data_IF_805898687613
#
_entry.id   IF_805898687613
#
_cell.length_a   1.000
_cell.length_b   1.000
_cell.length_c   1.000
_cell.angle_alpha   90.00
_cell.angle_beta   90.00
_cell.angle_gamma   90.00
#
_symmetry.space_group_name_H-M   'P 1'
#
loop_
_entity.id
_entity.type
_entity.pdbx_description
1 polymer ?
#
# COMPACT_ATOMS: atom_id res chain seq x y z
N UNK A 1 19.82 14.97 -18.93
CA UNK A 1 19.31 14.92 -20.45
C UNK A 1 18.34 16.21 -20.65
N UNK A 2 18.15 16.32 -21.78
CA UNK A 2 17.32 17.89 -21.65
C UNK A 2 15.73 17.29 -21.83
N UNK A 3 15.29 18.26 -20.76
CA UNK A 3 13.52 18.21 -20.54
C UNK A 3 12.43 17.94 -21.79
N UNK A 4 13.01 18.96 -22.91
CA UNK A 4 12.78 18.79 -24.35
C UNK A 4 12.86 17.23 -24.78
N UNK A 5 13.78 16.31 -24.78
CA UNK A 5 14.37 15.13 -24.61
C UNK A 5 13.56 14.16 -24.04
N UNK A 6 13.23 14.30 -23.13
CA UNK A 6 12.45 13.74 -22.08
C UNK A 6 11.13 13.67 -22.63
N UNK A 7 10.30 14.63 -23.57
CA UNK A 7 8.85 15.05 -23.14
C UNK A 7 9.06 14.08 -24.74
N UNK A 8 9.83 14.14 -25.88
CA UNK A 8 9.67 13.86 -26.87
C UNK A 8 9.78 11.60 -26.69
N UNK A 9 10.54 11.63 -26.02
CA UNK A 9 10.60 9.94 -25.61
C UNK A 9 9.42 9.31 -25.01
N UNK A 10 8.80 10.14 -24.06
CA UNK A 10 7.56 9.89 -23.29
C UNK A 10 6.53 9.86 -24.01
N UNK A 11 6.51 10.92 -25.57
CA UNK A 11 4.99 11.08 -26.33
C UNK A 11 5.38 9.95 -27.43
N UNK A 12 6.76 9.55 -27.77
CA UNK A 12 6.87 8.26 -28.17
C UNK A 12 6.63 7.22 -27.69
N UNK A 13 6.32 7.12 -26.46
CA UNK A 13 6.22 5.98 -25.81
C UNK A 13 7.31 4.96 -25.31
N UNK A 14 8.49 5.51 -25.58
CA UNK A 14 9.81 5.13 -25.25
C UNK A 14 10.30 5.23 -23.55
N UNK A 15 9.59 6.08 -22.91
CA UNK A 15 9.49 6.51 -21.61
C UNK A 15 8.07 6.21 -21.03
N UNK A 16 7.27 5.04 -20.51
CA UNK A 16 6.26 5.21 -20.15
C UNK A 16 5.61 5.82 -18.60
N UNK A 17 5.06 6.37 -18.20
CA UNK A 17 5.12 7.40 -17.12
C UNK A 17 4.22 5.85 -16.12
N UNK A 18 3.61 5.14 -16.40
CA UNK A 18 2.21 4.18 -15.72
C UNK A 18 3.27 2.91 -15.20
N UNK A 19 4.36 2.86 -15.98
CA UNK A 19 5.60 1.83 -15.57
C UNK A 19 6.69 2.00 -14.71
N UNK A 20 6.84 3.42 -15.24
CA UNK A 20 7.97 3.74 -13.92
C UNK A 20 8.20 3.51 -12.55
N UNK A 21 6.79 3.28 -11.82
CA UNK A 21 6.80 2.97 -10.32
C UNK A 21 5.70 1.69 -10.55
N UNK A 22 5.50 0.66 -9.85
CA UNK A 22 4.75 -0.08 -9.40
C UNK A 22 3.70 0.57 -8.19
N UNK A 23 2.67 1.15 -8.53
CA UNK A 23 1.60 1.75 -7.62
C UNK A 23 0.83 0.31 -6.80
N UNK A 24 0.66 -0.32 -7.02
CA UNK A 24 0.31 -1.79 -6.12
C UNK A 24 0.87 -2.10 -5.12
N UNK A 25 2.45 -2.00 -5.47
CA UNK A 25 3.40 -2.23 -4.35
C UNK A 25 3.79 -0.83 -3.47
N UNK A 26 3.46 0.59 -4.01
CA UNK A 26 3.31 1.32 -3.02
C UNK A 26 2.19 1.56 -1.78
N UNK A 27 0.95 0.99 -2.63
CA UNK A 27 -0.31 0.89 -1.57
C UNK A 27 0.47 -0.61 -1.00
N UNK A 28 0.56 -1.59 -1.37
CA UNK A 28 1.15 -2.36 0.07
C UNK A 28 2.24 -1.62 1.09
N UNK A 29 3.27 -0.87 0.32
CA UNK A 29 4.36 -0.36 1.28
C UNK A 29 3.39 0.26 2.88
N UNK A 30 2.59 1.47 1.77
CA UNK A 30 1.84 2.40 2.75
C UNK A 30 1.23 1.61 3.99
N UNK A 31 0.60 0.55 3.08
CA UNK A 31 -0.46 -0.17 4.10
C UNK A 31 0.43 -0.93 5.32
N UNK A 32 1.64 -1.47 5.08
CA UNK A 32 2.76 -2.46 5.81
C UNK A 32 2.85 -1.00 7.21
N UNK A 33 3.44 0.05 6.39
CA UNK A 33 3.68 1.34 7.45
C UNK A 33 2.69 1.39 7.98
N UNK A 34 1.54 1.62 7.52
CA UNK A 34 0.48 2.54 8.71
C UNK A 34 0.17 0.92 9.78
N UNK A 35 0.31 -0.06 9.53
CA UNK A 35 0.08 -1.28 10.66
C UNK A 35 0.74 -1.10 11.28
N UNK A 36 2.50 -1.29 10.69
CA UNK A 36 3.24 -1.04 11.69
C UNK A 36 3.28 -0.75 12.82
N UNK A 37 2.85 0.69 12.42
CA UNK A 37 2.24 1.79 13.58
C UNK A 37 1.09 1.94 14.35
N UNK A 38 0.79 1.01 14.05
CA UNK A 38 -0.89 1.33 14.51
C UNK A 38 -1.64 0.35 15.54
N UNK A 39 -0.56 -0.44 15.88
CA UNK A 39 -1.42 -1.81 16.61
C UNK A 39 -0.08 -2.18 17.81
N UNK A 40 -0.16 -1.63 19.32
CA UNK A 40 0.97 -2.12 19.80
C UNK A 40 0.16 -2.93 21.36
N UNK A 41 1.12 -4.18 21.69
CA UNK A 41 0.90 -4.42 22.65
C UNK A 41 1.97 -4.57 23.64
N UNK A 42 1.35 -4.28 25.08
CA UNK A 42 2.42 -3.22 26.33
C UNK A 42 3.42 -2.49 25.77
N UNK A 43 2.79 -1.82 25.19
CA UNK A 43 3.91 -0.67 24.63
C UNK A 43 5.00 -0.96 23.54
N UNK A 44 4.53 -2.59 22.69
CA UNK A 44 5.38 -2.56 21.53
C UNK A 44 4.40 -2.77 20.61
N UNK A 45 4.88 -2.45 19.22
CA UNK A 45 4.11 -2.59 17.59
C UNK A 45 4.47 -3.79 17.38
N UNK A 46 3.44 -4.36 16.79
CA UNK A 46 3.24 -5.77 16.75
C UNK A 46 4.16 -5.93 15.39
N UNK A 47 4.84 -6.19 14.95
CA UNK A 47 5.40 -6.61 13.71
C UNK A 47 4.37 -7.14 12.31
N UNK A 48 4.78 -6.76 11.02
CA UNK A 48 3.57 -7.11 9.93
C UNK A 48 4.43 -7.91 8.75
N UNK A 49 4.12 -8.94 8.23
CA UNK A 49 5.35 -9.14 7.49
C UNK A 49 4.26 -9.86 6.33
N UNK A 50 4.78 -9.39 4.96
CA UNK A 50 3.99 -9.95 3.69
C UNK A 50 4.52 -11.54 3.78
N UNK A 51 3.62 -12.43 3.78
CA UNK A 51 3.19 -13.81 3.10
C UNK A 51 2.52 -14.22 2.52
N UNK A 52 2.69 -14.41 1.17
CA UNK A 52 1.86 -15.27 0.01
C UNK A 52 1.56 -16.21 0.03
N UNK A 53 2.74 -17.16 0.31
CA UNK A 53 2.84 -18.52 -0.13
C UNK A 53 3.57 -19.43 0.71
N UNK A 54 3.52 -20.70 1.11
CA UNK A 54 4.37 -21.51 1.22
C UNK A 54 6.04 -21.75 1.13
N UNK A 55 6.27 -21.21 0.01
CA UNK A 55 7.00 -20.56 -1.27
C UNK A 55 8.11 -19.52 -0.55
N UNK A 56 7.32 -18.54 -0.28
CA UNK A 56 8.13 -17.22 0.86
C UNK A 56 8.83 -17.30 2.39
N UNK A 57 7.56 -18.56 3.04
CA UNK A 57 8.47 -19.35 4.25
C UNK A 57 9.64 -20.32 3.96
N UNK A 58 9.58 -20.97 3.02
CA UNK A 58 10.81 -21.95 2.57
C UNK A 58 12.14 -20.74 2.16
N UNK A 59 11.46 -19.87 1.21
CA UNK A 59 12.22 -18.92 0.87
C UNK A 59 13.27 -18.03 2.17
N UNK A 60 12.47 -17.64 3.09
CA UNK A 60 12.98 -16.75 4.25
C UNK A 60 13.71 -17.91 5.34
N UNK A 61 13.31 -18.68 5.47
CA UNK A 61 14.43 -19.83 6.27
C UNK A 61 15.79 -20.14 5.25
N UNK A 62 15.60 -20.46 3.85
CA UNK A 62 16.77 -20.53 3.18
C UNK A 62 17.59 -19.11 3.03
N UNK A 63 17.34 -18.10 3.31
CA UNK A 63 17.94 -16.75 3.43
C UNK A 63 18.72 -16.90 5.29
N UNK A 64 18.01 -17.71 6.50
CA UNK A 64 18.72 -17.57 7.11
C UNK A 64 17.28 -16.63 8.24
N UNK A 65 16.66 -16.03 7.60
CA UNK A 65 15.75 -14.95 8.09
C UNK A 65 14.36 -15.26 9.32
N UNK A 66 14.22 -16.77 9.09
CA UNK A 66 13.39 -17.27 10.20
C UNK A 66 14.16 -17.54 11.45
N UNK A 67 15.38 -18.09 11.35
CA UNK A 67 16.14 -18.50 12.49
C UNK A 67 17.41 -17.70 12.68
N UNK A 68 17.55 -16.89 11.75
CA UNK A 68 19.22 -16.10 12.71
C UNK A 68 18.85 -15.43 13.81
N UNK A 69 19.05 -15.80 14.75
CA UNK A 69 19.47 -14.42 16.00
C UNK A 69 20.58 -13.78 16.13
N UNK A 70 21.48 -13.67 14.80
CA UNK A 70 22.57 -12.53 15.20
C UNK A 70 22.23 -11.10 15.34
N UNK A 71 22.75 -10.97 16.06
CA UNK A 71 22.47 -9.26 16.73
C UNK A 71 22.76 -8.26 15.86
N UNK A 72 23.05 -8.27 14.49
CA UNK A 72 23.80 -7.55 13.80
C UNK A 72 22.75 -7.42 12.48
N UNK A 73 21.48 -7.88 12.46
CA UNK A 73 20.51 -7.51 11.83
C UNK A 73 19.12 -6.85 12.62
N UNK A 74 18.56 -6.22 12.71
CA UNK A 74 16.76 -5.74 13.23
C UNK A 74 16.08 -6.55 12.79
N UNK A 75 16.18 -6.64 11.30
CA UNK A 75 15.10 -7.63 10.48
C UNK A 75 15.03 -9.18 10.92
N UNK A 76 15.99 -9.77 10.77
CA UNK A 76 15.71 -11.63 11.42
C UNK A 76 15.12 -11.51 12.56
N UNK A 77 15.01 -10.82 13.66
CA UNK A 77 14.54 -10.75 14.74
C UNK A 77 13.11 -10.92 14.76
N UNK A 78 12.41 -9.63 13.32
CA UNK A 78 11.22 -9.79 13.52
C UNK A 78 9.92 -10.56 13.04
N UNK A 79 11.09 -11.94 12.36
CA UNK A 79 10.50 -12.78 11.63
C UNK A 79 10.13 -14.02 12.91
N UNK A 80 10.62 -14.20 14.06
CA UNK A 80 10.29 -15.02 15.05
C UNK A 80 9.70 -14.50 16.23
N UNK A 81 9.64 -13.57 16.30
CA UNK A 81 9.10 -13.05 17.32
C UNK A 81 7.56 -12.95 17.61
N UNK A 82 6.49 -13.44 18.42
CA UNK A 82 5.44 -13.26 18.86
C UNK A 82 5.28 -12.16 19.71
N UNK A 83 4.08 -11.13 20.12
CA UNK A 83 3.27 -11.23 18.45
C UNK A 83 3.46 -11.03 17.39
N UNK A 84 3.12 -11.58 16.77
CA UNK A 84 3.42 -11.10 15.06
C UNK A 84 2.30 -11.29 13.89
N UNK A 85 1.86 -10.42 13.17
CA UNK A 85 1.12 -10.24 12.08
C UNK A 85 1.57 -10.83 10.76
N UNK A 86 0.74 -12.04 9.76
CA UNK A 86 1.30 -12.26 8.44
C UNK A 86 0.34 -11.32 7.99
N UNK A 87 0.91 -11.07 7.02
CA UNK A 87 -0.28 -10.26 6.09
C UNK A 87 -0.52 -10.74 4.79
N UNK A 88 -1.43 -11.31 4.22
CA UNK A 88 -1.53 -12.32 3.09
C UNK A 88 -2.68 -11.53 1.96
N UNK A 89 -1.61 -10.86 0.77
CA UNK A 89 -2.22 -10.29 -0.18
C UNK A 89 -3.26 -11.11 -1.28
N UNK A 90 -4.80 -10.77 -1.17
CA UNK A 90 -5.86 -12.03 -2.01
C UNK A 90 -5.77 -10.96 -3.28
N UNK A 91 -6.58 -11.26 -4.06
CA UNK A 91 -7.49 -10.59 -5.12
C UNK A 91 -7.03 -8.73 -5.39
N UNK A 92 -6.62 -8.34 -6.80
CA UNK A 92 -6.59 -7.16 -6.81
C UNK A 92 -7.60 -6.57 -8.14
N UNK A 93 -8.99 -6.29 -7.94
CA UNK A 93 -10.24 -5.48 -8.59
C UNK A 93 -9.92 -4.53 -8.79
N UNK A 94 -10.45 -4.08 -10.53
CA UNK A 94 -10.94 -3.20 -10.85
C UNK A 94 -12.46 -2.98 -10.76
N UNK A 95 -12.57 -1.70 -10.21
CA UNK A 95 -13.99 -1.17 -9.70
C UNK A 95 -14.76 -1.14 -10.95
N UNK A 96 -15.11 -1.48 -11.79
CA UNK A 96 -15.35 -0.94 -13.30
C UNK A 96 -17.05 -0.16 -12.89
N UNK A 97 -17.93 -0.12 -12.19
CA UNK A 97 -19.20 0.44 -11.77
C UNK A 97 -18.35 1.86 -11.44
N UNK A 98 -17.28 1.88 -10.60
CA UNK A 98 -16.93 3.06 -10.45
C UNK A 98 -15.74 4.36 -10.73
N UNK A 99 -15.43 3.47 -12.29
CA UNK A 99 -14.97 3.85 -13.63
C UNK A 99 -15.41 5.22 -13.58
N UNK A 100 -15.10 6.11 -13.30
CA UNK A 100 -15.33 8.13 -13.92
C UNK A 100 -14.53 8.12 -14.89
N UNK A 101 -15.24 8.93 -16.27
CA UNK A 101 -14.70 9.21 -17.39
C UNK A 101 -13.84 10.16 -17.73
N UNK A 102 -14.45 11.27 -16.89
CA UNK A 102 -13.38 12.33 -16.85
C UNK A 102 -11.95 12.43 -16.82
N UNK A 103 -11.03 12.84 -17.82
CA UNK A 103 -9.70 13.04 -18.12
C UNK A 103 -9.58 14.17 -16.93
N UNK A 104 -8.62 14.61 -15.98
CA UNK A 104 -8.27 15.74 -15.21
C UNK A 104 -6.34 15.71 -15.47
N UNK A 105 -6.49 16.98 -15.72
CA UNK A 105 -4.49 17.58 -15.91
C UNK A 105 -3.92 17.66 -14.50
N UNK A 106 -3.47 16.49 -14.44
CA UNK A 106 -2.17 17.12 -12.89
C UNK A 106 -0.94 17.21 -13.35
N UNK A 107 -0.15 17.24 -12.23
CA UNK A 107 1.47 17.52 -12.13
C UNK A 107 1.99 15.90 -11.91
N UNK A 108 3.01 16.11 -12.26
CA UNK A 108 3.68 14.51 -11.92
C UNK A 108 5.44 14.47 -11.70
N UNK A 109 6.48 13.87 -11.07
CA UNK A 109 7.48 13.95 -10.84
C UNK A 109 7.80 12.70 -11.43
N UNK A 110 8.73 12.84 -12.31
CA UNK A 110 9.62 11.45 -12.69
C UNK A 110 11.19 11.74 -12.21
N UNK A 111 11.55 10.78 -11.25
CA UNK A 111 13.22 11.13 -11.37
C UNK A 111 13.87 10.18 -12.63
N UNK A 112 15.03 10.57 -13.12
CA UNK A 112 15.24 10.03 -14.60
C UNK A 112 16.74 10.45 -14.52
N UNK A 113 17.74 9.78 -13.78
CA UNK A 113 19.35 9.79 -14.02
C UNK A 113 19.46 10.44 -13.00
N UNK A 114 18.97 10.15 -11.56
CA UNK A 114 18.53 10.62 -10.15
C UNK A 114 18.70 12.53 -10.53
N UNK A 115 17.97 13.03 -11.19
CA UNK A 115 17.64 13.71 -11.80
C UNK A 115 15.85 14.20 -11.44
N UNK A 116 14.90 14.98 -10.54
CA UNK A 116 13.75 15.00 -10.64
C UNK A 116 13.38 15.99 -11.44
N UNK A 117 12.14 15.85 -12.46
CA UNK A 117 11.49 16.26 -13.53
C UNK A 117 10.02 16.57 -12.66
N UNK A 118 9.60 17.54 -13.09
CA UNK A 118 8.27 18.32 -13.50
C UNK A 118 7.60 18.44 -14.36
N UNK A 119 6.42 17.25 -14.49
CA UNK A 119 5.88 17.25 -15.82
C UNK A 119 4.16 17.27 -15.72
N UNK A 120 3.15 18.05 -16.36
CA UNK A 120 2.09 17.77 -16.22
C UNK A 120 1.25 16.62 -17.32
N UNK A 121 0.03 16.20 -17.15
CA UNK A 121 -0.51 15.31 -18.11
C UNK A 121 -1.96 15.47 -17.74
N UNK A 122 -3.00 15.01 -18.60
CA UNK A 122 -4.31 14.00 -18.46
C UNK A 122 -3.99 12.94 -18.13
N UNK A 123 -4.64 12.44 -16.81
CA UNK A 123 -4.84 11.04 -16.42
C UNK A 123 -5.87 10.92 -15.81
N UNK A 124 -6.72 10.21 -15.75
CA UNK A 124 -7.86 9.09 -15.60
C UNK A 124 -7.55 8.35 -13.74
N UNK A 125 -8.62 8.40 -13.01
CA UNK A 125 -8.59 7.35 -11.72
C UNK A 125 -9.02 6.36 -12.20
N UNK A 126 -8.54 4.93 -11.82
CA UNK A 126 -8.88 3.58 -11.89
C UNK A 126 -9.14 3.56 -10.64
N UNK A 127 -10.47 3.16 -10.20
CA UNK A 127 -10.80 2.52 -9.09
C UNK A 127 -10.29 1.16 -8.85
N UNK A 128 -9.12 0.72 -8.03
CA UNK A 128 -9.15 -0.48 -7.49
C UNK A 128 -9.05 -1.10 -5.83
N UNK A 129 -9.79 -2.36 -5.94
CA UNK A 129 -9.68 -2.86 -4.68
C UNK A 129 -8.70 -4.26 -4.48
N UNK A 130 -7.76 -4.09 -3.53
CA UNK A 130 -7.28 -5.20 -2.95
C UNK A 130 -7.57 -5.59 -1.88
N UNK A 131 -8.14 -6.70 -1.77
CA UNK A 131 -8.31 -7.73 -0.51
C UNK A 131 -6.74 -8.00 0.08
N UNK A 132 -6.67 -8.10 1.20
CA UNK A 132 -5.72 -8.46 2.16
C UNK A 132 -6.92 -9.24 3.82
N UNK A 133 -5.40 -9.95 4.40
CA UNK A 133 -5.82 -10.81 5.20
C UNK A 133 -4.75 -10.62 6.09
N UNK A 134 -5.03 -10.25 7.44
CA UNK A 134 -4.03 -9.96 8.60
C UNK A 134 -4.38 -11.37 9.46
N UNK A 135 -3.58 -12.25 10.07
CA UNK A 135 -3.57 -12.98 10.77
C UNK A 135 -2.41 -12.95 11.61
N UNK A 136 -2.98 -12.58 12.83
CA UNK A 136 -1.87 -12.39 14.07
C UNK A 136 -2.64 -13.82 14.82
N UNK A 137 -0.49 -13.56 15.94
CA UNK A 137 -0.61 -15.12 16.51
C UNK A 137 0.12 -14.33 17.91
N UNK A 138 -0.24 -15.32 18.79
CA UNK A 138 -0.19 -14.63 19.87
C UNK A 138 0.49 -16.14 21.03
N UNK A 139 1.01 -15.78 22.00
CA UNK A 139 1.31 -16.61 23.13
C UNK A 139 -0.34 -16.75 24.38
N UNK A 140 -0.83 -15.29 23.86
CA UNK A 140 -1.41 -15.04 25.34
C UNK A 140 -2.53 -14.77 24.95
N UNK A 141 -3.90 -15.01 25.51
CA UNK A 141 -5.27 -14.65 25.07
C UNK A 141 -5.75 -13.78 25.32
N UNK A 142 -4.76 -13.14 26.39
CA UNK A 142 -5.04 -11.29 27.04
C UNK A 142 -4.80 -10.76 25.92
N UNK A 143 -3.21 -11.04 25.33
CA UNK A 143 -3.17 -10.06 24.15
C UNK A 143 -3.32 -10.11 23.30
N UNK A 144 -4.23 -11.21 23.02
CA UNK A 144 -5.21 -11.38 21.74
C UNK A 144 -6.28 -10.29 21.97
N UNK A 145 -6.77 -10.33 23.17
CA UNK A 145 -7.83 -9.38 23.58
C UNK A 145 -7.15 -7.87 23.00
N UNK A 146 -6.35 -7.56 24.00
CA UNK A 146 -5.61 -6.40 23.54
C UNK A 146 -5.84 -5.97 22.20
N UNK A 147 -4.72 -6.81 21.47
CA UNK A 147 -4.91 -6.62 19.96
C UNK A 147 -6.33 -6.08 19.28
N UNK A 148 -7.47 -7.12 19.45
CA UNK A 148 -8.21 -6.73 18.74
C UNK A 148 -9.38 -5.58 19.04
N UNK A 149 -9.04 -5.33 20.34
CA UNK A 149 -9.52 -3.94 20.65
C UNK A 149 -8.55 -2.21 19.83
N UNK A 150 -7.34 -2.44 19.62
CA UNK A 150 -6.52 -1.67 19.00
C UNK A 150 -7.06 -2.22 17.24
N UNK A 151 -7.18 -2.82 17.06
CA UNK A 151 -7.87 -3.38 15.91
C UNK A 151 -9.45 -2.28 15.42
N UNK A 152 -9.75 -2.83 16.39
CA UNK A 152 -11.22 -2.41 16.45
C UNK A 152 -10.90 -0.18 16.32
N UNK A 153 -10.18 -0.03 17.08
CA UNK A 153 -10.12 1.71 17.35
C UNK A 153 -9.10 1.85 16.37
N UNK A 154 -8.15 1.28 15.36
CA UNK A 154 -7.57 1.96 15.14
C UNK A 154 -7.18 2.00 13.52
N UNK A 155 -7.80 0.66 13.32
CA UNK A 155 -7.87 0.31 12.18
C UNK A 155 -9.45 0.32 11.35
N UNK A 156 -10.46 0.07 11.87
CA UNK A 156 -12.13 0.40 11.71
C UNK A 156 -12.41 1.76 11.70
N UNK A 157 -11.72 2.25 12.78
CA UNK A 157 -11.94 4.18 13.12
C UNK A 157 -10.99 5.04 11.97
N UNK A 158 -9.87 4.67 12.01
CA UNK A 158 -9.09 5.36 11.51
C UNK A 158 -8.06 4.91 9.90
N UNK A 159 -9.68 4.80 9.17
CA UNK A 159 -9.56 3.50 7.66
C UNK A 159 -8.47 4.42 6.87
N UNK A 160 -7.98 5.69 7.08
CA UNK A 160 -7.45 6.35 5.43
C UNK A 160 -5.91 6.57 5.76
N UNK A 161 -5.33 6.13 4.82
CA UNK A 161 -3.61 6.22 4.81
C UNK A 161 -3.18 6.64 3.48
N UNK A 162 -1.88 7.40 3.31
CA UNK A 162 -1.69 8.07 2.18
C UNK A 162 -0.64 7.48 1.12
N UNK A 163 -0.68 6.90 -0.28
CA UNK A 163 0.76 6.72 -1.01
C UNK A 163 1.03 7.67 -1.63
N UNK A 164 2.15 7.73 -1.71
CA UNK A 164 2.88 8.70 -2.37
C UNK A 164 3.15 8.09 -3.87
N UNK A 165 3.01 8.76 -5.13
CA UNK A 165 2.86 8.10 -6.59
C UNK A 165 3.39 9.25 -7.29
N UNK A 166 4.37 9.33 -7.90
CA UNK A 166 4.64 10.31 -8.96
C UNK A 166 4.72 12.21 -8.51
N UNK A 167 4.99 11.80 -7.17
CA UNK A 167 4.96 13.55 -6.67
C UNK A 167 3.49 13.12 -5.92
N UNK A 168 2.42 12.53 -6.17
CA UNK A 168 1.20 12.93 -5.51
C UNK A 168 1.20 12.23 -4.83
N UNK A 169 0.03 12.79 -3.51
CA UNK A 169 -0.56 11.68 -2.67
C UNK A 169 -1.92 11.46 -2.72
N UNK A 170 -1.76 9.92 -3.09
CA UNK A 170 -3.40 9.19 -2.56
C UNK A 170 -3.73 8.71 -1.84
N UNK A 171 -5.28 9.61 -1.35
CA UNK A 171 -5.55 9.08 -0.37
C UNK A 171 -6.31 7.87 -0.42
N UNK A 172 -6.05 6.81 0.12
CA UNK A 172 -6.53 5.28 0.08
C UNK A 172 -7.03 4.49 1.76
N UNK A 173 -8.35 3.86 1.43
CA UNK A 173 -8.64 3.60 2.71
C UNK A 173 -9.01 1.75 3.28
N UNK A 174 -9.11 1.76 4.44
CA UNK A 174 -9.39 0.35 4.79
C UNK A 174 -11.45 0.13 4.50
N UNK A 175 -11.48 -0.84 4.18
CA UNK A 175 -13.03 -1.28 3.47
C UNK A 175 -13.38 -2.44 4.65
N UNK A 176 -14.07 -2.40 5.37
CA UNK A 176 -14.58 -3.89 5.99
C UNK A 176 -15.79 -4.43 5.12
N UNK A 177 -15.84 -6.00 4.30
CA UNK A 177 -16.03 -6.41 3.52
C UNK A 177 -17.34 -6.24 4.21
N UNK A 178 -18.75 -6.04 3.19
CA UNK A 178 -20.20 -5.44 3.68
C UNK A 178 -20.65 -6.59 4.09
N UNK A 179 -20.39 -7.89 3.32
CA UNK A 179 -20.53 -8.84 3.05
C UNK A 179 -20.49 -9.92 4.69
N UNK A 180 -19.61 -9.09 5.61
CA UNK A 180 -19.08 -10.31 6.62
C UNK A 180 -19.99 -9.54 7.78
N UNK A 181 -20.46 -10.17 8.61
CA UNK A 181 -21.14 -10.22 9.97
C UNK A 181 -19.73 -9.83 10.64
N UNK A 182 -19.93 -8.95 11.61
CA UNK A 182 -18.68 -8.16 12.30
C UNK A 182 -18.16 -9.64 13.15
N UNK A 183 -18.96 -10.43 14.03
CA UNK A 183 -18.70 -11.60 14.40
C UNK A 183 -17.87 -12.38 13.37
N UNK A 184 -17.84 -12.57 12.68
CA UNK A 184 -16.73 -13.32 11.39
C UNK A 184 -15.76 -12.64 10.54
N UNK A 185 -15.67 -11.49 11.07
CA UNK A 185 -14.22 -10.38 10.73
C UNK A 185 -13.12 -10.87 11.86
N UNK A 186 -13.33 -10.82 13.19
CA UNK A 186 -12.63 -11.20 14.41
C UNK A 186 -12.60 -12.70 14.51
N UNK A 187 -11.83 -13.50 14.25
CA UNK A 187 -12.28 -15.26 14.76
C UNK A 187 -10.50 -15.61 15.42
N UNK A 188 -11.37 -15.48 16.50
CA UNK A 188 -10.14 -16.61 17.69
C UNK A 188 -10.18 -17.96 16.98
N UNK A 189 -9.08 -18.18 16.66
CA UNK A 189 -9.08 -19.95 16.51
C UNK A 189 -7.73 -19.99 17.48
N UNK A 190 -8.34 -21.36 18.33
CA UNK A 190 -7.41 -22.30 19.05
C UNK A 190 -6.32 -22.98 18.34
N UNK A 191 -5.28 -22.81 17.71
CA UNK A 191 -4.81 -23.44 16.66
C UNK A 191 -4.44 -24.75 17.82
N UNK A 192 -4.49 -25.96 16.64
CA UNK A 192 -4.83 -27.51 17.46
C UNK A 192 -3.82 -27.64 18.69
N UNK A 193 -4.22 -28.71 19.53
CA UNK A 193 -3.53 -28.81 20.81
C UNK A 193 -1.89 -29.43 21.08
N UNK A 194 -1.44 -28.94 19.89
CA UNK A 194 0.33 -29.00 19.59
C UNK A 194 0.72 -27.44 19.60
N UNK A 195 0.08 -26.54 19.33
CA UNK A 195 0.48 -25.13 19.22
C UNK A 195 0.08 -24.48 20.30
N UNK A 196 0.50 -23.46 21.28
CA UNK A 196 0.40 -22.90 22.48
C UNK A 196 0.01 -21.76 21.97
N UNK A 197 -0.10 -21.07 20.53
CA UNK A 197 -0.23 -19.93 19.94
C UNK A 197 -2.13 -19.82 19.81
N UNK A 198 -2.40 -18.68 19.71
CA UNK A 198 -3.33 -18.06 19.61
C UNK A 198 -3.62 -17.35 18.29
N UNK A 199 -4.66 -17.56 17.24
CA UNK A 199 -4.68 -16.56 16.24
C UNK A 199 -6.15 -16.18 16.02
N UNK A 200 -5.65 -14.71 15.75
CA UNK A 200 -6.90 -13.62 15.45
C UNK A 200 -6.76 -13.11 13.57
N UNK A 201 -7.67 -13.83 13.22
CA UNK A 201 -7.64 -13.27 11.59
C UNK A 201 -8.81 -12.06 11.84
N UNK A 202 -8.35 -11.19 10.40
CA UNK A 202 -8.96 -9.96 10.17
C UNK A 202 -8.98 -9.60 8.69
N UNK A 203 -10.10 -9.73 8.03
CA UNK A 203 -10.19 -9.72 6.89
C UNK A 203 -10.51 -8.17 5.90
N UNK A 204 -9.96 -7.41 5.17
CA UNK A 204 -10.10 -6.32 5.01
C UNK A 204 -9.96 -6.04 3.34
N UNK A 205 -10.64 -4.89 2.98
CA UNK A 205 -10.63 -3.89 1.83
C UNK A 205 -9.92 -2.95 1.52
N UNK A 206 -8.94 -3.03 0.35
CA UNK A 206 -8.43 -1.81 0.39
C UNK A 206 -8.69 -0.84 -0.93
N UNK A 207 -9.56 0.13 -0.75
CA UNK A 207 -9.91 0.92 -1.64
C UNK A 207 -8.98 1.97 -2.14
N UNK A 208 -8.45 1.94 -3.32
CA UNK A 208 -7.51 3.10 -3.93
C UNK A 208 -7.71 3.88 -5.23
N UNK A 209 -7.62 4.73 -6.04
CA UNK A 209 -7.05 5.18 -7.43
C UNK A 209 -5.70 5.38 -7.63
N UNK A 210 -5.78 4.65 -9.16
CA UNK A 210 -4.92 4.58 -9.47
C UNK A 210 -4.19 5.73 -10.95
N UNK A 211 -3.72 6.29 -10.68
CA UNK A 211 -3.58 7.70 -12.02
C UNK A 211 -3.05 6.58 -13.30
N UNK A 212 -3.76 7.12 -13.86
CA UNK A 212 -3.74 6.36 -15.30
C UNK A 212 -3.47 7.29 -16.24
N UNK A 213 -2.05 8.04 -16.63
CA UNK A 213 -1.35 9.25 -16.87
C UNK A 213 -1.29 9.37 -18.79
N UNK A 214 -2.40 9.97 -19.61
CA UNK A 214 -2.11 9.81 -21.36
C UNK A 214 -0.35 10.27 -21.57
N UNK A 215 0.34 9.89 -21.82
CA UNK A 215 1.73 10.07 -21.99
C UNK A 215 1.71 11.09 -23.66
N UNK A 216 0.54 11.16 -24.42
CA UNK A 216 0.53 12.15 -25.63
C UNK A 216 0.41 13.18 -24.71
N UNK A 217 -0.47 13.88 -23.86
CA UNK A 217 -0.70 15.11 -23.52
C UNK A 217 0.38 15.65 -22.14
N UNK A 218 1.67 14.93 -22.56
CA UNK A 218 2.24 15.62 -21.47
C UNK A 218 3.14 16.81 -21.68
N UNK A 219 3.23 17.58 -20.70
CA UNK A 219 3.88 18.75 -21.05
C UNK A 219 4.78 19.13 -19.66
N UNK A 220 5.71 20.08 -20.06
CA UNK A 220 6.61 20.65 -19.01
C UNK A 220 5.87 21.01 -17.91
N UNK A 221 5.89 21.26 -17.00
CA UNK A 221 5.26 22.25 -15.66
C UNK A 221 5.23 23.33 -15.83
N UNK A 222 6.39 23.94 -16.55
CA UNK A 222 6.66 25.51 -17.18
C UNK A 222 5.84 26.28 -17.60
N UNK A 223 5.52 25.13 -18.75
CA UNK A 223 4.73 25.73 -19.96
C UNK A 223 2.80 25.77 -19.35
N UNK A 224 2.59 24.84 -17.81
CA UNK A 224 1.63 25.05 -17.49
C UNK A 224 1.55 26.18 -16.61
N UNK A 225 2.60 26.86 -15.92
CA UNK A 225 1.93 28.39 -14.91
C UNK A 225 1.91 29.13 -16.32
N UNK A 226 2.87 29.01 -17.40
CA UNK A 226 2.70 30.06 -18.61
C UNK A 226 1.28 30.24 -18.89
N UNK A 227 0.79 29.38 -19.35
CA UNK A 227 -0.77 29.42 -19.87
C UNK A 227 -2.11 29.88 -19.00
N UNK A 228 -1.63 29.46 -17.85
CA UNK A 228 -2.62 30.22 -16.61
C UNK A 228 -2.71 31.72 -16.31
N UNK A 229 -1.51 31.95 -16.33
CA UNK A 229 -0.84 34.04 -16.34
C UNK A 229 -1.67 34.28 -17.65
N UNK A 230 -1.57 33.90 -18.67
CA UNK A 230 -2.52 34.28 -19.62
C UNK A 230 -3.68 34.41 -19.72
N UNK A 231 -4.46 33.50 -19.01
CA UNK A 231 -5.99 33.39 -18.83
C UNK A 231 -6.52 34.63 -17.82
N UNK A 232 -5.96 34.81 -17.05
CA UNK A 232 -5.79 36.35 -15.87
C UNK A 232 -5.35 37.29 -16.48
N UNK A 233 -4.93 37.68 -17.54
CA UNK A 233 -4.90 38.91 -17.92
C UNK A 233 -5.74 39.29 -19.11
N UNK A 234 -6.64 38.42 -19.63
CA UNK A 234 -8.00 38.64 -20.29
C UNK A 234 -9.15 39.21 -19.46
N UNK A 235 -9.43 39.15 -18.68
CA UNK A 235 -10.35 39.58 -17.46
C UNK A 235 -10.20 40.77 -16.97
#
# INVERSE_FOLDING_TARGET
>A
MNINEILQKIKRNEIDINNQTNFVSLVVKALMYKLNHSISIRNKFIPHIILNTGDDIMYLESKGYLYDVSETTNESYIYNSIPRCIVEIGSIEVLIDQLTNPYVRGMFELNLDESLYNFSAEFRRVPLKISASLNYYFDSFLDALEASQYIITNLLTLQNFDVSYLGQTIVSSFIVPQNHNIEKQIQFDALTTESKLKSLSVDLDIETNLPVFDNSTVMSADSVIKSTDLVLTVL
#
